data_IF_411602280016
#
_entry.id   IF_411602280016
#
_cell.length_a   1.000
_cell.length_b   1.000
_cell.length_c   1.000
_cell.angle_alpha   90.00
_cell.angle_beta   90.00
_cell.angle_gamma   90.00
#
_symmetry.space_group_name_H-M   'P 1'
#
loop_
_entity.id
_entity.type
_entity.pdbx_description
1 polymer ?
#
# COMPACT_ATOMS: atom_id res chain seq x y z
N UNK A 1 42.76 -16.84 -17.73
CA UNK A 1 42.78 -18.02 -17.52
C UNK A 1 43.72 -18.50 -16.42
N UNK A 2 42.57 -18.82 -15.00
CA UNK A 2 42.43 -19.42 -13.70
C UNK A 2 43.65 -18.29 -12.70
N UNK A 3 43.06 -17.31 -11.81
CA UNK A 3 44.00 -17.34 -10.84
C UNK A 3 43.25 -17.82 -9.46
N UNK A 4 43.53 -18.98 -8.82
CA UNK A 4 43.06 -19.81 -7.87
C UNK A 4 43.88 -19.97 -6.86
N UNK A 5 42.93 -19.51 -4.94
CA UNK A 5 43.53 -19.91 -4.35
C UNK A 5 44.22 -19.04 -3.41
N UNK A 6 43.77 -18.38 -2.24
CA UNK A 6 44.18 -18.34 -0.83
C UNK A 6 43.03 -17.87 -0.22
N UNK A 7 42.33 -19.24 0.56
CA UNK A 7 41.86 -18.85 1.46
C UNK A 7 42.56 -18.65 2.64
N UNK A 8 41.72 -17.69 3.72
CA UNK A 8 42.27 -17.98 5.13
C UNK A 8 41.17 -18.85 5.79
N UNK A 9 41.53 -19.53 6.60
CA UNK A 9 40.81 -20.98 7.53
C UNK A 9 40.48 -19.63 9.13
N UNK A 10 39.34 -19.65 9.40
CA UNK A 10 38.32 -19.06 10.42
C UNK A 10 38.88 -19.11 11.90
N UNK A 11 39.86 -18.14 11.74
CA UNK A 11 39.98 -17.79 13.07
C UNK A 11 40.57 -16.24 13.48
N UNK A 12 39.65 -15.07 13.30
CA UNK A 12 39.88 -13.84 13.72
C UNK A 12 38.24 -13.09 13.88
N UNK A 13 37.64 -14.24 14.65
CA UNK A 13 35.84 -13.33 15.72
C UNK A 13 36.89 -12.94 16.71
N UNK A 14 36.72 -11.66 16.90
CA UNK A 14 37.21 -10.39 17.76
C UNK A 14 35.85 -10.38 18.74
N UNK A 15 36.55 -11.00 20.10
CA UNK A 15 35.38 -10.82 21.08
C UNK A 15 34.39 -9.95 21.57
N UNK A 16 33.12 -10.36 21.45
CA UNK A 16 31.89 -9.67 21.88
C UNK A 16 32.37 -8.87 23.53
N UNK A 17 32.39 -7.37 23.85
CA UNK A 17 32.89 -6.43 24.76
C UNK A 17 31.27 -7.36 25.52
N UNK A 18 31.66 -7.56 26.89
CA UNK A 18 30.90 -7.82 28.12
C UNK A 18 30.92 -6.32 28.27
N UNK A 19 30.11 -5.62 28.80
CA UNK A 19 29.70 -4.45 29.14
C UNK A 19 29.75 -4.62 30.34
N UNK A 20 30.45 -4.30 31.57
CA UNK A 20 30.09 -4.22 33.02
C UNK A 20 29.16 -3.12 33.33
N UNK A 21 28.24 -3.77 33.84
CA UNK A 21 26.88 -2.55 34.59
C UNK A 21 27.81 -1.52 35.16
N UNK A 22 27.66 -0.23 35.46
CA UNK A 22 28.30 0.69 36.63
C UNK A 22 27.62 1.92 35.83
N UNK A 23 26.77 2.39 36.80
CA UNK A 23 25.28 3.14 37.11
C UNK A 23 25.75 4.70 36.55
N UNK A 24 25.03 5.19 35.71
CA UNK A 24 24.99 6.13 35.15
C UNK A 24 23.74 6.15 34.15
N UNK A 25 22.32 5.75 34.94
CA UNK A 25 21.38 5.41 34.31
C UNK A 25 19.98 6.63 34.30
N UNK A 26 19.12 6.82 32.75
CA UNK A 26 18.09 7.83 32.58
C UNK A 26 17.67 8.00 31.27
N UNK A 27 18.58 8.27 30.20
CA UNK A 27 18.19 8.15 28.86
C UNK A 27 18.54 7.29 27.74
N UNK A 28 19.72 6.32 28.01
CA UNK A 28 19.49 5.10 26.98
C UNK A 28 18.40 3.74 27.61
N UNK A 29 17.94 4.10 28.46
CA UNK A 29 17.01 3.23 28.68
C UNK A 29 15.84 3.52 28.02
N UNK A 30 15.03 4.82 27.81
CA UNK A 30 14.23 5.36 27.27
C UNK A 30 14.29 4.85 25.35
N UNK A 31 15.61 5.02 24.95
CA UNK A 31 15.63 4.86 23.26
C UNK A 31 15.96 3.13 23.07
N UNK A 32 16.74 2.60 24.40
CA UNK A 32 16.29 0.78 24.20
C UNK A 32 15.19 0.57 24.23
N UNK A 33 14.10 1.10 25.42
CA UNK A 33 12.98 0.87 25.39
C UNK A 33 12.04 1.46 24.44
N UNK A 34 12.18 2.08 23.31
CA UNK A 34 11.78 2.77 22.04
C UNK A 34 11.64 0.66 21.24
N UNK A 35 12.65 0.40 21.05
CA UNK A 35 13.14 -0.83 20.25
C UNK A 35 12.37 -2.27 21.22
N UNK A 36 12.37 -2.22 22.24
CA UNK A 36 12.11 -2.93 23.10
C UNK A 36 10.21 -3.12 23.52
N UNK A 37 9.62 -2.22 23.11
CA UNK A 37 8.30 -1.94 23.41
C UNK A 37 7.77 -2.26 22.34
N UNK A 38 8.61 -2.87 20.71
CA UNK A 38 7.79 -3.56 19.94
C UNK A 38 8.68 -4.65 19.74
N UNK A 39 10.07 -5.03 19.97
CA UNK A 39 10.63 -6.26 20.22
C UNK A 39 10.78 -6.62 21.05
N UNK A 40 9.93 -7.65 22.14
CA UNK A 40 10.05 -8.53 23.49
C UNK A 40 11.41 -9.51 23.33
N UNK A 41 11.94 -9.74 24.42
CA UNK A 41 13.58 -10.16 24.06
C UNK A 41 13.50 -12.10 23.66
N UNK A 42 11.49 -12.43 23.82
CA UNK A 42 11.21 -13.44 23.08
C UNK A 42 10.99 -13.42 21.53
N UNK A 43 10.89 -12.42 20.92
CA UNK A 43 10.92 -12.06 19.44
C UNK A 43 12.16 -12.36 18.31
N UNK A 44 13.33 -11.66 19.27
CA UNK A 44 14.44 -11.99 18.79
C UNK A 44 15.11 -13.39 18.12
N UNK A 45 14.15 -14.11 19.04
CA UNK A 45 15.05 -15.86 18.76
C UNK A 45 13.89 -15.70 17.53
N UNK A 46 13.14 -15.70 16.70
CA UNK A 46 12.24 -15.90 15.50
C UNK A 46 12.25 -15.26 14.10
N UNK A 47 13.32 -14.52 14.16
CA UNK A 47 13.23 -13.48 13.02
C UNK A 47 13.88 -14.10 11.87
N UNK A 48 13.59 -13.93 10.58
CA UNK A 48 14.37 -14.43 9.44
C UNK A 48 15.34 -13.70 8.95
N UNK A 49 16.20 -14.37 8.55
CA UNK A 49 17.63 -13.33 7.66
C UNK A 49 17.11 -12.04 7.05
N UNK A 50 16.35 -12.26 6.03
CA UNK A 50 15.40 -10.90 5.48
C UNK A 50 14.71 -9.89 6.17
N UNK A 51 14.03 -10.23 7.54
CA UNK A 51 13.40 -9.17 8.52
C UNK A 51 14.43 -8.72 9.51
N UNK A 52 15.66 -9.78 9.63
CA UNK A 52 16.59 -8.83 10.44
C UNK A 52 17.11 -7.45 9.57
N UNK A 53 17.58 -7.59 8.34
CA UNK A 53 17.74 -6.87 6.98
C UNK A 53 16.70 -5.87 7.61
N UNK A 54 15.77 -6.03 7.49
CA UNK A 54 14.91 -4.81 7.65
C UNK A 54 15.12 -3.87 8.67
N UNK A 55 14.99 -4.57 10.02
CA UNK A 55 15.06 -3.84 11.46
C UNK A 55 16.68 -3.36 11.36
N UNK A 56 17.55 -3.94 10.45
CA UNK A 56 19.34 -3.36 10.58
C UNK A 56 19.11 -2.14 10.24
N UNK A 57 18.23 -2.48 9.08
CA UNK A 57 18.28 -1.23 7.89
C UNK A 57 17.33 0.74 8.86
N UNK A 58 16.67 0.00 9.51
CA UNK A 58 16.08 0.93 10.09
C UNK A 58 16.22 1.84 11.55
N UNK A 59 17.49 0.78 12.27
CA UNK A 59 18.34 0.87 12.81
C UNK A 59 19.82 1.96 12.10
N UNK A 60 19.80 1.73 11.31
CA UNK A 60 20.91 2.57 10.16
C UNK A 60 20.32 4.06 10.07
N UNK A 61 18.83 4.27 9.26
CA UNK A 61 18.02 5.34 9.43
C UNK A 61 18.20 6.33 10.28
N UNK A 62 17.73 5.47 11.44
CA UNK A 62 17.64 6.25 12.67
C UNK A 62 18.91 6.84 13.28
N UNK A 63 20.02 6.18 13.13
CA UNK A 63 21.00 6.02 13.81
C UNK A 63 21.78 8.00 12.59
N UNK A 64 21.57 7.48 11.18
CA UNK A 64 21.92 8.32 10.50
C UNK A 64 21.47 10.02 10.99
N UNK A 65 19.98 9.38 11.20
CA UNK A 65 19.05 11.31 11.14
C UNK A 65 19.90 11.37 12.84
N UNK A 66 20.08 10.89 13.87
CA UNK A 66 20.74 11.48 14.95
C UNK A 66 22.12 12.06 15.10
N UNK A 67 22.81 11.37 13.77
CA UNK A 67 24.34 11.85 13.37
C UNK A 67 24.17 13.11 12.73
N UNK A 68 22.85 13.25 11.94
CA UNK A 68 23.06 14.55 11.12
C UNK A 68 22.50 15.83 12.35
N UNK A 69 21.57 15.44 12.82
CA UNK A 69 20.93 16.25 14.27
C UNK A 69 22.21 16.50 15.10
N UNK A 70 23.02 15.95 15.30
CA UNK A 70 23.99 15.90 16.36
C UNK A 70 24.96 17.35 15.58
N UNK A 71 25.35 16.96 14.35
CA UNK A 71 26.55 17.74 13.49
C UNK A 71 25.77 18.72 13.16
N UNK A 72 24.24 18.98 13.09
CA UNK A 72 23.27 20.55 12.72
C UNK A 72 23.67 20.47 14.14
N UNK A 73 23.41 21.02 15.30
CA UNK A 73 22.89 21.19 16.43
C UNK A 73 24.23 21.36 17.97
N UNK A 74 25.67 21.04 17.21
CA UNK A 74 26.95 21.13 17.83
C UNK A 74 27.27 22.45 18.06
N UNK A 75 26.61 23.40 17.74
CA UNK A 75 27.05 25.25 18.25
C UNK A 75 25.89 25.41 19.19
N UNK A 76 24.92 25.04 19.30
CA UNK A 76 24.31 25.18 20.25
C UNK A 76 24.57 25.72 21.91
N UNK A 77 24.35 26.13 22.73
CA UNK A 77 24.89 26.25 24.02
C UNK A 77 24.43 25.58 24.49
N UNK A 78 25.03 24.38 25.47
CA UNK A 78 24.39 23.22 26.11
C UNK A 78 24.14 22.00 25.90
N UNK A 79 25.11 22.00 24.37
CA UNK A 79 24.07 20.65 23.36
C UNK A 79 25.13 19.97 23.93
N UNK A 80 25.04 18.62 24.47
CA UNK A 80 26.17 17.36 24.71
C UNK A 80 25.93 16.36 23.15
N UNK A 81 27.02 16.53 22.68
CA UNK A 81 27.65 15.68 21.42
C UNK A 81 27.59 14.34 21.99
N UNK A 82 27.05 13.91 20.79
CA UNK A 82 26.67 12.11 20.69
C UNK A 82 28.38 11.93 20.80
N UNK A 83 28.99 10.97 21.66
CA UNK A 83 29.96 9.74 21.79
C UNK A 83 29.85 8.93 20.57
N UNK A 84 31.30 9.19 19.97
CA UNK A 84 31.52 8.51 19.13
C UNK A 84 30.76 8.61 17.87
N UNK A 85 30.25 9.94 16.82
CA UNK A 85 29.37 10.40 16.09
C UNK A 85 29.65 9.89 14.86
N UNK A 86 30.88 9.96 14.59
CA UNK A 86 31.69 9.54 13.44
C UNK A 86 31.59 7.75 12.95
N UNK A 87 31.91 7.42 14.12
CA UNK A 87 31.91 5.98 14.11
C UNK A 87 30.48 5.51 14.00
N UNK A 88 29.68 6.27 14.39
CA UNK A 88 28.21 5.97 14.90
C UNK A 88 27.59 6.02 13.33
N UNK A 89 28.19 7.01 12.32
CA UNK A 89 27.76 7.78 11.28
C UNK A 89 28.45 6.89 10.27
N UNK A 90 29.32 6.01 10.47
CA UNK A 90 30.08 4.96 9.42
C UNK A 90 29.44 3.40 9.52
N UNK A 91 29.44 3.21 10.56
CA UNK A 91 28.43 1.96 10.66
C UNK A 91 27.35 1.72 10.49
N UNK A 92 26.43 3.01 10.53
CA UNK A 92 24.63 3.42 10.21
C UNK A 92 25.00 3.36 8.49
N UNK A 93 26.11 4.06 8.23
CA UNK A 93 26.02 4.07 6.37
C UNK A 93 26.49 2.75 5.68
N UNK A 94 27.29 1.97 6.62
CA UNK A 94 27.52 0.21 6.05
C UNK A 94 26.76 -0.37 6.26
N UNK A 95 25.62 -0.42 7.30
CA UNK A 95 24.63 -1.22 7.42
C UNK A 95 23.50 -0.95 6.06
N UNK A 96 23.49 0.36 6.10
CA UNK A 96 22.34 1.23 5.06
C UNK A 96 22.51 0.33 3.93
N UNK A 97 24.35 -0.02 3.61
CA UNK A 97 24.40 -0.40 1.88
C UNK A 97 23.81 -1.90 2.26
N UNK A 98 24.72 -2.94 2.98
CA UNK A 98 24.36 -3.78 2.89
C UNK A 98 23.20 -4.42 3.30
N UNK A 99 22.32 -4.11 3.88
CA UNK A 99 20.21 -3.83 3.71
C UNK A 99 20.17 -3.41 2.20
N UNK A 100 20.48 -2.90 1.81
CA UNK A 100 20.20 -2.39 0.31
C UNK A 100 20.54 -3.50 -0.65
N UNK A 101 21.11 -4.12 -1.02
CA UNK A 101 21.98 -5.51 -1.67
C UNK A 101 20.93 -6.48 -1.36
N UNK A 102 20.20 -6.47 0.18
CA UNK A 102 19.23 -7.86 -0.22
C UNK A 102 18.05 -7.13 -0.64
N UNK A 103 16.98 -8.31 -0.29
CA UNK A 103 15.77 -8.36 -0.09
C UNK A 103 14.80 -8.11 1.51
N UNK A 104 14.46 -6.81 1.66
CA UNK A 104 14.17 -6.69 3.07
C UNK A 104 13.31 -7.12 3.06
N UNK A 105 12.19 -7.98 4.25
CA UNK A 105 10.95 -8.29 4.39
C UNK A 105 10.45 -7.50 5.79
N UNK A 106 9.34 -6.78 5.55
CA UNK A 106 8.25 -5.46 5.59
C UNK A 106 7.56 -6.23 6.82
N UNK A 107 7.65 -7.59 6.73
CA UNK A 107 6.33 -8.41 7.86
C UNK A 107 6.73 -7.93 9.22
N UNK A 108 8.31 -7.83 9.62
CA UNK A 108 8.25 -7.74 11.13
C UNK A 108 7.41 -6.61 11.30
N UNK A 109 6.99 -5.24 10.54
CA UNK A 109 6.27 -4.27 10.49
C UNK A 109 5.14 -4.06 10.65
N UNK A 110 4.53 -4.58 11.64
CA UNK A 110 3.07 -4.46 11.73
C UNK A 110 2.24 -3.13 11.98
N UNK A 111 2.82 -1.82 11.96
CA UNK A 111 2.29 -0.85 12.25
C UNK A 111 2.95 0.31 11.91
N UNK A 112 4.29 0.15 11.22
CA UNK A 112 4.74 1.04 11.01
C UNK A 112 5.36 1.52 9.04
N UNK A 113 5.95 1.77 8.81
CA UNK A 113 6.58 2.38 7.07
C UNK A 113 6.99 1.12 6.48
N UNK A 114 5.86 0.78 5.24
CA UNK A 114 6.44 0.24 4.38
C UNK A 114 6.60 0.28 2.51
N UNK A 115 7.37 -0.13 2.13
CA UNK A 115 7.25 0.89 0.60
C UNK A 115 6.14 1.16 0.15
N UNK A 116 6.08 1.78 -0.41
CA UNK A 116 4.50 2.28 -1.58
C UNK A 116 4.93 0.76 -2.53
N UNK A 117 4.12 -0.14 -2.19
CA UNK A 117 3.57 -1.13 -3.52
C UNK A 117 3.76 -0.60 -4.87
N UNK A 118 4.44 -0.71 -6.06
CA UNK A 118 5.01 -0.45 -7.02
C UNK A 118 4.37 -1.88 -7.96
N UNK A 119 3.44 -1.06 -9.14
CA UNK A 119 2.94 -1.86 -9.92
C UNK A 119 4.06 -2.59 -10.67
N UNK A 120 4.31 -4.00 -10.96
CA UNK A 120 5.26 -5.13 -11.17
C UNK A 120 5.23 -4.71 -13.10
N UNK A 121 6.49 -4.05 -13.32
CA UNK A 121 6.92 -3.96 -14.52
C UNK A 121 6.90 -5.17 -15.16
N UNK A 122 7.49 -5.06 -16.47
CA UNK A 122 7.94 -6.38 -17.25
C UNK A 122 6.98 -6.47 -18.35
N UNK A 123 7.72 -7.78 -19.07
CA UNK A 123 6.32 -8.42 -19.55
C UNK A 123 5.19 -9.09 -19.01
N UNK A 124 4.28 -9.44 -19.56
CA UNK A 124 3.49 -9.92 -18.83
C UNK A 124 3.88 -11.41 -18.81
N UNK A 125 3.71 -11.87 -17.20
CA UNK A 125 3.56 -13.53 -16.50
C UNK A 125 2.40 -14.30 -17.48
N UNK A 126 3.49 -15.25 -17.73
CA UNK A 126 2.10 -16.80 -18.57
C UNK A 126 1.14 -17.15 -17.63
N UNK A 127 -0.05 -17.65 -18.23
CA UNK A 127 -0.98 -18.31 -17.27
C UNK A 127 -1.23 -17.16 -16.00
N UNK A 128 -2.02 -18.06 -15.20
CA UNK A 128 -2.38 -17.97 -13.90
C UNK A 128 -1.66 -16.02 -12.92
N UNK A 129 -0.84 -16.23 -13.75
CA UNK A 129 0.58 -15.25 -12.74
C UNK A 129 0.58 -14.09 -13.26
N UNK A 130 -0.14 -14.30 -14.71
CA UNK A 130 -0.35 -13.02 -15.38
C UNK A 130 -1.47 -12.10 -14.95
N UNK A 131 -2.43 -13.09 -14.75
CA UNK A 131 -4.08 -12.58 -14.19
C UNK A 131 -3.57 -12.12 -12.55
N UNK A 132 -2.49 -12.53 -11.95
CA UNK A 132 -2.76 -12.33 -10.41
C UNK A 132 -1.88 -11.09 -10.62
N UNK A 133 -0.71 -10.62 -11.49
CA UNK A 133 0.08 -9.26 -11.73
C UNK A 133 -0.88 -8.24 -12.20
N UNK A 134 -1.85 -8.29 -13.31
CA UNK A 134 -2.85 -7.34 -13.75
C UNK A 134 -3.72 -7.19 -12.40
N UNK A 135 -3.77 -7.94 -11.60
CA UNK A 135 -5.01 -7.97 -10.26
C UNK A 135 -4.05 -7.05 -9.02
N UNK A 136 -2.98 -7.22 -8.83
CA UNK A 136 -1.76 -6.65 -7.91
C UNK A 136 -1.61 -4.97 -8.48
N UNK A 137 -1.25 -5.00 -9.90
CA UNK A 137 -1.26 -4.14 -10.59
C UNK A 137 -2.73 -2.79 -10.67
N UNK A 138 -3.87 -3.58 -10.73
CA UNK A 138 -5.29 -2.75 -10.47
C UNK A 138 -4.93 -2.39 -9.22
N UNK A 139 -5.07 -3.03 -7.97
CA UNK A 139 -4.40 -2.31 -6.66
C UNK A 139 -3.99 -1.09 -6.64
N UNK A 140 -2.72 -1.49 -7.06
CA UNK A 140 -1.61 -0.11 -6.27
C UNK A 140 -2.22 1.10 -7.62
N UNK A 141 -2.76 0.76 -8.82
CA UNK A 141 -3.15 2.29 -9.78
C UNK A 141 -4.68 2.50 -9.28
N UNK A 142 -5.36 1.79 -8.61
CA UNK A 142 -6.59 2.04 -7.86
C UNK A 142 -6.10 3.58 -6.48
N UNK A 143 -4.79 3.35 -6.38
CA UNK A 143 -4.38 4.21 -5.30
C UNK A 143 -4.85 6.15 -5.83
N UNK A 144 -4.78 5.83 -7.10
CA UNK A 144 -5.61 7.03 -7.81
C UNK A 144 -7.27 7.08 -7.96
N UNK A 145 -8.00 8.30 -7.39
CA UNK A 145 -9.29 8.04 -7.80
C UNK A 145 -9.84 8.04 -8.87
N UNK A 146 -10.72 7.09 -9.70
CA UNK A 146 -11.16 6.83 -10.71
C UNK A 146 -12.55 7.62 -10.90
N UNK A 147 -12.95 8.24 -12.08
CA UNK A 147 -13.78 8.41 -12.38
C UNK A 147 -15.31 7.41 -12.42
N UNK A 148 -16.21 8.16 -12.76
CA UNK A 148 -17.34 6.99 -12.20
C UNK A 148 -17.49 6.00 -13.34
N UNK A 149 -17.02 6.25 -14.57
CA UNK A 149 -17.39 5.14 -15.72
C UNK A 149 -15.94 4.37 -15.53
N UNK A 150 -14.76 4.63 -15.19
CA UNK A 150 -13.58 3.87 -15.17
C UNK A 150 -13.61 3.17 -14.04
N UNK A 151 -14.54 3.85 -12.79
CA UNK A 151 -14.90 2.27 -11.14
C UNK A 151 -15.90 1.78 -12.11
N UNK A 152 -17.05 1.76 -12.91
CA UNK A 152 -17.97 1.15 -13.34
C UNK A 152 -17.17 -0.21 -14.36
N UNK A 153 -15.87 0.38 -15.15
CA UNK A 153 -14.91 -0.87 -15.92
C UNK A 153 -14.06 -1.76 -14.61
N UNK A 154 -14.04 -1.60 -13.72
CA UNK A 154 -13.26 -2.06 -12.66
C UNK A 154 -14.10 -2.73 -12.17
N UNK A 155 -15.02 -2.48 -11.64
CA UNK A 155 -16.19 -3.42 -11.11
C UNK A 155 -16.58 -4.73 -11.87
N UNK A 156 -16.99 -3.63 -12.90
CA UNK A 156 -17.27 -5.56 -14.23
C UNK A 156 -16.22 -6.13 -14.15
N UNK A 157 -14.84 -5.70 -14.34
CA UNK A 157 -13.71 -6.45 -14.17
C UNK A 157 -13.88 -7.59 -12.72
N UNK A 158 -14.17 -6.82 -11.48
CA UNK A 158 -14.01 -7.72 -10.35
C UNK A 158 -15.77 -8.74 -10.53
N UNK A 159 -16.25 -8.37 -10.63
CA UNK A 159 -17.35 -9.35 -11.58
C UNK A 159 -16.96 -10.69 -12.07
N UNK A 160 -16.40 -10.25 -13.11
CA UNK A 160 -16.20 -11.40 -14.31
C UNK A 160 -14.84 -12.00 -13.80
N UNK A 161 -13.60 -11.18 -13.04
CA UNK A 161 -12.71 -12.17 -12.42
C UNK A 161 -13.00 -12.92 -11.11
N UNK A 162 -14.13 -13.05 -10.14
CA UNK A 162 -14.75 -13.65 -9.62
C UNK A 162 -15.84 -14.74 -9.86
N UNK A 163 -16.65 -14.79 -10.73
CA UNK A 163 -16.99 -15.49 -11.70
C UNK A 163 -16.19 -16.45 -12.32
N UNK A 164 -15.11 -16.04 -13.35
CA UNK A 164 -14.45 -16.92 -13.96
C UNK A 164 -13.07 -17.59 -13.38
N UNK A 165 -13.15 -17.46 -11.89
CA UNK A 165 -12.27 -17.92 -11.20
C UNK A 165 -12.87 -19.37 -10.40
N UNK A 166 -13.90 -19.33 -10.42
CA UNK A 166 -14.81 -20.39 -9.46
C UNK A 166 -14.49 -21.59 -9.86
N UNK A 167 -14.58 -22.26 -11.10
CA UNK A 167 -14.51 -23.35 -11.71
C UNK A 167 -12.81 -24.12 -11.49
N UNK A 168 -11.87 -23.09 -10.99
CA UNK A 168 -10.75 -23.78 -10.80
C UNK A 168 -10.75 -23.36 -9.36
N UNK A 169 -11.16 -22.28 -8.54
CA UNK A 169 -11.52 -22.78 -6.96
C UNK A 169 -12.00 -24.30 -6.84
N UNK A 170 -12.84 -24.42 -7.38
CA UNK A 170 -13.88 -25.55 -6.83
C UNK A 170 -13.18 -27.00 -6.71
N UNK A 171 -12.19 -27.21 -7.90
CA UNK A 171 -10.93 -28.28 -7.97
C UNK A 171 -10.79 -28.41 -6.89
N UNK A 172 -10.07 -27.47 -5.42
CA UNK A 172 -9.25 -27.47 -4.68
C UNK A 172 -10.31 -26.92 -3.32
N UNK A 173 -11.22 -26.05 -3.11
CA UNK A 173 -11.47 -25.73 -2.58
C UNK A 173 -13.17 -25.18 -2.92
N UNK A 174 -13.92 -26.15 -2.87
CA UNK A 174 -15.37 -25.61 -2.85
C UNK A 174 -16.18 -24.91 -2.09
N UNK A 175 -15.75 -24.74 -1.12
CA UNK A 175 -16.15 -23.14 0.31
C UNK A 175 -15.55 -22.08 -0.33
N UNK A 176 -14.51 -22.15 -0.64
CA UNK A 176 -14.01 -20.67 -1.40
C UNK A 176 -14.20 -20.06 -2.97
N UNK A 177 -14.63 -21.31 -3.50
CA UNK A 177 -15.79 -21.43 -4.85
C UNK A 177 -16.88 -20.46 -4.71
N UNK A 178 -17.42 -21.03 -3.76
CA UNK A 178 -18.45 -20.64 -2.87
C UNK A 178 -18.81 -19.11 -2.77
N UNK A 179 -18.04 -18.57 -1.79
CA UNK A 179 -17.10 -17.28 -1.75
C UNK A 179 -17.35 -16.53 -2.84
N UNK A 180 -16.86 -16.48 -3.64
CA UNK A 180 -16.15 -15.80 -5.49
C UNK A 180 -17.05 -15.81 -5.58
N UNK A 181 -18.47 -17.08 -5.93
CA UNK A 181 -19.47 -16.87 -6.65
C UNK A 181 -20.46 -15.84 -5.81
N UNK A 182 -20.58 -15.92 -4.55
CA UNK A 182 -21.32 -14.71 -3.74
C UNK A 182 -20.90 -13.33 -4.30
N UNK A 183 -19.14 -13.41 -4.09
CA UNK A 183 -18.75 -12.08 -4.49
C UNK A 183 -18.81 -11.72 -5.68
N UNK A 184 -19.06 -12.59 -6.60
CA UNK A 184 -19.54 -11.92 -8.13
C UNK A 184 -21.01 -11.28 -8.13
N UNK A 185 -22.00 -12.41 -7.61
CA UNK A 185 -23.33 -11.85 -7.33
C UNK A 185 -23.31 -10.20 -6.64
N UNK A 186 -22.28 -9.97 -5.53
CA UNK A 186 -22.14 -8.60 -4.74
C UNK A 186 -22.03 -7.82 -5.77
N UNK A 187 -20.65 -7.73 -6.93
CA UNK A 187 -20.44 -7.07 -7.88
C UNK A 187 -20.94 -6.76 -8.82
N UNK A 188 -22.24 -7.74 -9.11
CA UNK A 188 -23.67 -7.83 -10.17
C UNK A 188 -24.63 -6.46 -9.61
N UNK A 189 -24.48 -6.58 -8.77
CA UNK A 189 -25.78 -5.85 -7.46
C UNK A 189 -25.18 -4.10 -7.39
N UNK A 190 -23.54 -4.01 -7.43
CA UNK A 190 -23.20 -3.03 -7.37
C UNK A 190 -23.08 -2.09 -8.81
N UNK A 191 -22.33 -2.77 -9.46
CA UNK A 191 -22.68 -2.68 -10.99
C UNK A 191 -24.06 -2.13 -11.34
N UNK A 192 -25.22 -2.21 -10.95
CA UNK A 192 -26.26 -2.28 -11.56
C UNK A 192 -26.41 -0.97 -10.36
N UNK A 193 -26.33 -0.53 -9.67
CA UNK A 193 -26.12 1.00 -8.84
C UNK A 193 -25.73 1.36 -9.20
N UNK A 194 -24.33 1.48 -9.56
CA UNK A 194 -23.12 2.38 -10.04
C UNK A 194 -24.18 2.83 -11.39
N UNK A 195 -24.90 2.63 -12.41
CA UNK A 195 -25.43 2.99 -13.60
C UNK A 195 -26.15 4.00 -13.35
N UNK A 196 -26.76 4.18 -11.54
CA UNK A 196 -27.02 5.48 -11.81
C UNK A 196 -26.31 6.77 -11.35
N UNK A 197 -24.85 6.64 -10.82
CA UNK A 197 -24.02 7.45 -10.59
C UNK A 197 -23.22 7.89 -11.64
N UNK A 198 -23.35 9.46 -12.25
CA UNK A 198 -22.41 9.93 -12.99
C UNK A 198 -21.13 10.40 -12.12
N UNK A 199 -20.10 10.90 -12.76
CA UNK A 199 -19.10 11.93 -12.22
C UNK A 199 -18.00 11.77 -12.84
N UNK A 200 -17.40 12.61 -13.61
CA UNK A 200 -15.75 12.90 -14.47
C UNK A 200 -15.02 13.33 -13.44
N UNK A 201 -14.76 13.32 -12.38
CA UNK A 201 -13.85 13.64 -11.26
C UNK A 201 -13.27 12.85 -11.13
N UNK A 202 -11.82 12.76 -11.55
CA UNK A 202 -10.81 11.18 -11.30
C UNK A 202 -9.95 11.44 -12.77
N UNK A 203 -9.24 10.34 -12.61
CA UNK A 203 -8.45 9.76 -13.90
C UNK A 203 -8.20 8.02 -13.57
N UNK A 204 -8.91 7.55 -13.84
CA UNK A 204 -9.07 6.21 -13.31
C UNK A 204 -8.45 4.86 -14.98
N UNK A 205 -8.31 5.49 -15.48
CA UNK A 205 -8.17 4.93 -17.11
C UNK A 205 -6.94 3.97 -17.05
N UNK A 206 -5.73 3.75 -16.49
CA UNK A 206 -4.79 3.12 -15.90
C UNK A 206 -5.21 1.98 -14.92
N UNK A 207 -6.05 2.07 -14.03
CA UNK A 207 -6.77 1.05 -13.39
C UNK A 207 -7.85 0.60 -14.46
N UNK A 208 -8.28 0.88 -14.94
CA UNK A 208 -9.25 0.10 -16.06
C UNK A 208 -8.28 -0.41 -17.06
N UNK A 209 -7.77 -0.27 -17.52
CA UNK A 209 -6.28 -1.08 -18.17
C UNK A 209 -5.96 -2.18 -17.83
N UNK A 210 -5.59 -2.16 -16.24
CA UNK A 210 -5.28 -3.36 -15.43
C UNK A 210 -5.97 -4.29 -15.26
N UNK A 211 -7.29 -3.96 -15.08
CA UNK A 211 -8.98 -4.20 -15.06
C UNK A 211 -9.35 -5.01 -16.20
N UNK A 212 -9.13 -4.77 -17.18
CA UNK A 212 -9.30 -4.73 -18.74
C UNK A 212 -8.48 -6.17 -19.02
N UNK A 213 -6.91 -6.30 -18.58
CA UNK A 213 -5.80 -6.78 -18.67
C UNK A 213 -5.80 -8.35 -17.93
N UNK A 214 -6.33 -8.11 -16.49
CA UNK A 214 -6.70 -9.28 -15.52
C UNK A 214 -7.99 -10.22 -16.43
N UNK A 215 -8.81 -9.44 -16.89
CA UNK A 215 -10.03 -10.42 -17.48
C UNK A 215 -9.33 -11.17 -18.47
N UNK A 216 -9.07 -9.94 -19.64
CA UNK A 216 -8.24 -10.75 -21.06
C UNK A 216 -7.27 -11.96 -20.75
N UNK A 217 -6.53 -11.73 -19.81
CA UNK A 217 -5.74 -12.93 -19.55
C UNK A 217 -6.68 -14.44 -18.71
N UNK A 218 -7.53 -13.73 -17.65
CA UNK A 218 -7.80 -15.32 -17.30
C UNK A 218 -8.80 -15.83 -18.75
N UNK A 219 -9.42 -15.24 -19.44
CA UNK A 219 -9.89 -15.44 -20.31
C UNK A 219 -9.09 -16.86 -21.37
N UNK A 220 -8.19 -16.04 -21.57
CA UNK A 220 -6.61 -16.64 -22.08
C UNK A 220 -6.72 -18.03 -21.42
N UNK A 221 -6.78 -18.27 -19.95
CA UNK A 221 -6.19 -19.60 -19.71
C UNK A 221 -6.98 -20.91 -20.04
N UNK A 222 -6.77 -21.99 -20.53
CA UNK A 222 -6.86 -23.07 -21.04
C UNK A 222 -8.15 -23.65 -19.17
N UNK A 223 -9.29 -24.10 -19.44
CA UNK A 223 -9.71 -24.62 -18.84
C UNK A 223 -9.15 -25.66 -17.45
N UNK A 224 -8.64 -26.56 -18.05
CA UNK A 224 -7.40 -27.93 -17.76
C UNK A 224 -6.50 -27.30 -16.44
N UNK A 225 -5.80 -25.70 -16.98
CA UNK A 225 -5.40 -24.92 -16.29
C UNK A 225 -5.25 -25.51 -14.61
N UNK A 226 -3.98 -26.32 -14.28
CA UNK A 226 -4.08 -26.48 -12.51
C UNK A 226 -3.58 -25.03 -11.92
N UNK A 227 -4.23 -24.59 -11.17
CA UNK A 227 -4.00 -23.26 -10.13
C UNK A 227 -3.61 -23.66 -8.83
N UNK A 228 -1.82 -23.62 -7.88
CA UNK A 228 -1.46 -23.78 -6.97
C UNK A 228 -2.54 -23.05 -6.28
N UNK A 229 -2.49 -23.92 -5.26
CA UNK A 229 -3.52 -23.34 -3.38
C UNK A 229 -3.08 -21.97 -3.26
N UNK A 230 -1.62 -21.82 -3.19
CA UNK A 230 -0.78 -20.53 -2.27
C UNK A 230 -1.05 -19.33 -3.80
N UNK A 231 -1.57 -19.53 -4.79
CA UNK A 231 -1.72 -18.70 -6.00
C UNK A 231 -3.42 -18.19 -5.42
N UNK A 232 -4.48 -19.10 -4.71
CA UNK A 232 -5.42 -19.35 -4.65
C UNK A 232 -5.47 -17.71 -3.54
N UNK A 233 -4.79 -18.14 -2.54
CA UNK A 233 -4.39 -17.29 -1.40
C UNK A 233 -3.92 -16.35 -1.52
N UNK A 234 -3.15 -16.36 -2.48
CA UNK A 234 -3.36 -14.74 -3.47
C UNK A 234 -4.33 -14.02 -3.88
N UNK A 235 -4.97 -14.26 -5.23
CA UNK A 235 -5.99 -13.81 -5.48
C UNK A 235 -7.10 -13.56 -3.95
N UNK A 236 -7.26 -14.67 -2.97
CA UNK A 236 -8.15 -13.73 -1.62
C UNK A 236 -7.72 -12.79 -1.16
N UNK A 237 -6.20 -12.97 -0.99
CA UNK A 237 -5.90 -11.72 -0.36
C UNK A 237 -5.93 -10.35 -1.17
N UNK A 238 -5.33 -10.82 -2.49
CA UNK A 238 -6.07 -9.11 -3.67
C UNK A 238 -7.33 -8.96 -3.78
N UNK A 239 -8.49 -9.65 -3.34
CA UNK A 239 -10.02 -9.56 -3.57
C UNK A 239 -10.25 -8.94 -2.57
N UNK A 240 -9.74 -9.21 -0.94
CA UNK A 240 -10.09 -8.93 0.10
C UNK A 240 -9.34 -7.27 -0.03
N UNK A 241 -8.36 -6.61 -0.44
CA UNK A 241 -7.91 -5.48 -1.01
C UNK A 241 -8.56 -4.52 -1.75
N UNK A 242 -9.03 -5.21 -2.72
CA UNK A 242 -9.77 -4.56 -3.69
C UNK A 242 -10.95 -4.38 -3.42
N UNK A 243 -11.64 -4.90 -2.84
CA UNK A 243 -13.21 -4.69 -1.92
C UNK A 243 -13.32 -3.81 -1.36
N UNK A 244 -12.15 -3.27 -0.18
CA UNK A 244 -11.69 -2.55 0.21
C UNK A 244 -11.34 -1.42 0.31
N UNK A 245 -10.65 -1.03 -1.34
CA UNK A 245 -10.39 0.15 -1.65
C UNK A 245 -11.23 0.76 -2.65
N UNK A 246 -12.39 -0.76 -3.04
CA UNK A 246 -13.49 0.17 -3.97
C UNK A 246 -14.54 0.83 -2.97
N UNK A 247 -14.55 -0.40 -1.84
CA UNK A 247 -16.08 0.85 -0.80
C UNK A 247 -15.53 1.88 -0.56
N UNK A 248 -14.37 2.04 -0.03
CA UNK A 248 -13.33 3.44 0.62
C UNK A 248 -13.55 4.48 -0.97
N UNK A 249 -13.14 3.98 -2.40
CA UNK A 249 -13.45 5.13 -3.00
C UNK A 249 -14.77 5.34 -3.73
N UNK A 250 -15.35 4.43 -2.94
CA UNK A 250 -17.31 5.35 -3.17
C UNK A 250 -17.68 6.17 -2.10
N UNK A 251 -16.89 5.76 -1.15
CA UNK A 251 -17.34 6.58 0.32
C UNK A 251 -16.77 7.98 -0.22
N UNK A 252 -15.35 7.90 -0.41
CA UNK A 252 -14.23 9.28 -0.33
C UNK A 252 -15.50 9.87 -2.03
N UNK A 253 -15.40 9.28 -2.77
CA UNK A 253 -16.37 9.70 -4.02
C UNK A 253 -17.80 11.08 -4.07
N UNK A 254 -18.41 10.48 -2.56
CA UNK A 254 -19.73 11.70 -2.28
C UNK A 254 -19.17 12.32 -1.12
N UNK A 255 -18.31 12.26 -0.17
CA UNK A 255 -17.53 13.12 0.41
C UNK A 255 -17.18 14.21 -0.36
N UNK A 256 -16.38 13.94 -1.39
CA UNK A 256 -15.74 15.00 -2.22
C UNK A 256 -16.64 15.63 -3.30
N UNK A 257 -17.72 15.09 -3.20
CA UNK A 257 -18.98 15.83 -4.41
C UNK A 257 -18.20 15.31 -5.62
N UNK A 258 -17.63 14.29 -6.06
CA UNK A 258 -17.05 13.12 -6.98
C UNK A 258 -18.56 12.76 -7.67
N UNK A 259 -18.94 12.49 -7.03
CA UNK A 259 -20.13 11.73 -7.43
C UNK A 259 -21.16 12.39 -7.24
N UNK A 260 -22.64 12.12 -8.92
CA UNK A 260 -23.84 12.58 -9.11
C UNK A 260 -24.83 11.79 -8.95
N UNK A 261 -26.12 11.55 -8.38
CA UNK A 261 -26.78 10.62 -8.60
C UNK A 261 -27.96 11.32 -9.61
N UNK A 262 -28.07 10.06 -10.94
CA UNK A 262 -28.90 10.45 -11.94
C UNK A 262 -30.57 10.29 -11.02
N UNK A 263 -31.46 11.28 -11.41
CA UNK A 263 -32.71 11.30 -10.88
C UNK A 263 -33.33 11.68 -12.41
N UNK A 264 -34.51 10.61 -11.90
CA UNK A 264 -35.89 11.04 -12.82
C UNK A 264 -36.72 12.53 -12.90
N UNK A 265 -36.54 13.33 -13.72
CA UNK A 265 -37.31 14.14 -13.33
C UNK A 265 -38.50 14.50 -13.95
N UNK A 266 -40.17 14.11 -13.60
CA UNK A 266 -41.17 14.63 -14.76
C UNK A 266 -41.19 16.08 -14.89
N UNK A 267 -41.77 15.94 -16.27
CA UNK A 267 -41.74 16.54 -16.92
C UNK A 267 -43.44 16.88 -16.78
N UNK A 268 -43.06 19.22 -16.44
CA UNK A 268 -44.77 19.76 -16.69
C UNK A 268 -44.93 19.68 -18.26
N UNK A 269 -46.73 18.74 -18.62
CA UNK A 269 -46.92 18.92 -19.77
C UNK A 269 -47.36 20.08 -20.16
N UNK A 270 -46.32 20.77 -20.83
CA UNK A 270 -47.07 21.80 -21.79
C UNK A 270 -47.94 20.98 -22.89
N UNK A 271 -49.48 21.82 -23.15
CA UNK A 271 -50.27 21.21 -24.14
C UNK A 271 -50.15 20.90 -25.58
N UNK A 272 -49.27 20.64 -26.01
CA UNK A 272 -48.13 20.07 -27.29
C UNK A 272 -48.82 19.05 -28.17
N UNK A 273 -49.70 18.17 -27.47
CA UNK A 273 -50.69 17.24 -28.23
C UNK A 273 -49.73 15.96 -28.72
N UNK A 274 -48.09 15.69 -28.22
CA UNK A 274 -47.45 14.80 -28.51
C UNK A 274 -47.90 13.62 -27.46
N UNK A 275 -47.80 12.41 -27.58
CA UNK A 275 -48.56 11.71 -26.96
C UNK A 275 -47.44 10.58 -25.94
N UNK A 276 -46.25 11.00 -26.25
CA UNK A 276 -45.07 9.67 -25.68
C UNK A 276 -43.77 10.99 -25.30
N UNK A 277 -43.63 11.86 -24.45
CA UNK A 277 -42.22 12.93 -23.64
C UNK A 277 -41.20 12.19 -23.20
N UNK A 278 -40.44 11.89 -24.08
CA UNK A 278 -39.10 11.57 -23.80
C UNK A 278 -38.93 12.14 -22.24
N UNK A 279 -38.55 10.88 -21.28
CA UNK A 279 -38.05 11.13 -19.79
C UNK A 279 -36.47 12.30 -19.67
N UNK A 280 -36.84 13.12 -19.26
CA UNK A 280 -35.57 13.75 -18.58
C UNK A 280 -35.04 13.21 -17.56
N UNK A 281 -33.70 12.92 -18.01
CA UNK A 281 -32.59 12.30 -16.40
C UNK A 281 -31.76 13.81 -16.23
N UNK A 282 -31.78 14.07 -15.22
CA UNK A 282 -30.49 15.14 -14.37
C UNK A 282 -30.05 14.52 -13.32
N UNK A 283 -28.56 15.05 -13.30
CA UNK A 283 -27.54 14.44 -12.45
C UNK A 283 -27.75 15.59 -11.03
N UNK A 284 -27.88 15.37 -10.02
CA UNK A 284 -28.12 16.13 -8.75
C UNK A 284 -26.94 15.14 -7.46
N UNK A 285 -26.28 16.29 -6.87
CA UNK A 285 -25.09 16.09 -5.73
C UNK A 285 -25.76 14.91 -4.81
N UNK A 286 -25.24 14.39 -4.53
CA UNK A 286 -24.95 13.40 -3.57
C UNK A 286 -24.86 13.61 -2.25
N UNK A 287 -25.84 14.41 -1.04
CA UNK A 287 -25.59 15.30 -0.22
C UNK A 287 -24.98 14.07 1.02
N UNK A 288 -25.64 12.89 1.09
CA UNK A 288 -24.90 12.18 2.38
C UNK A 288 -24.84 10.41 1.31
N UNK A 289 -23.33 10.16 1.93
CA UNK A 289 -22.92 8.68 1.49
C UNK A 289 -23.73 7.55 2.08
N UNK A 290 -24.84 7.47 3.11
CA UNK A 290 -25.71 6.94 3.48
C UNK A 290 -26.86 6.65 2.22
N UNK A 291 -27.04 8.02 1.47
CA UNK A 291 -28.47 7.84 0.66
C UNK A 291 -27.98 7.05 -0.74
N UNK A 292 -27.18 6.51 -0.77
CA UNK A 292 -26.48 5.43 -1.94
C UNK A 292 -26.93 4.35 -1.72
N UNK A 293 -27.48 3.25 -2.27
CA UNK A 293 -27.90 2.06 -2.18
C UNK A 293 -26.63 1.35 -2.71
N UNK A 294 -25.76 1.53 -3.65
CA UNK A 294 -24.27 1.08 -3.50
C UNK A 294 -23.54 1.33 -2.30
N UNK A 295 -23.58 1.96 -1.85
CA UNK A 295 -22.27 2.74 -0.64
C UNK A 295 -22.76 1.53 0.35
N UNK A 296 -24.36 1.11 0.84
CA UNK A 296 -24.72 0.48 1.57
C UNK A 296 -24.53 -1.00 1.46
N UNK A 297 -24.49 -1.48 0.15
CA UNK A 297 -24.41 -2.83 0.11
C UNK A 297 -22.43 -2.99 -0.29
N UNK A 298 -21.69 -2.15 -0.96
CA UNK A 298 -20.06 -2.27 -0.27
C UNK A 298 -19.76 -2.61 1.09
N UNK A 299 -20.51 -1.31 1.95
CA UNK A 299 -20.24 -1.84 3.41
C UNK A 299 -20.87 -2.92 3.63
N UNK A 300 -21.86 -3.59 3.51
CA UNK A 300 -22.53 -4.87 4.39
C UNK A 300 -21.94 -5.89 3.55
N UNK A 301 -21.56 -5.98 2.25
CA UNK A 301 -20.54 -6.94 1.56
C UNK A 301 -19.56 -7.21 0.81
N UNK A 302 -18.60 -5.91 0.52
CA UNK A 302 -17.83 -6.03 0.26
C UNK A 302 -16.19 -5.83 1.60
N UNK A 303 -16.72 -4.76 2.46
CA UNK A 303 -16.20 -4.59 3.75
C UNK A 303 -15.81 -6.10 4.54
N UNK A 304 -14.30 -6.91 4.42
CA UNK A 304 -14.07 -7.68 5.87
C UNK A 304 -14.69 -7.31 6.96
N UNK A 305 -15.13 -8.19 7.89
CA UNK A 305 -15.07 -7.59 9.46
C UNK A 305 -14.24 -6.87 10.12
N UNK A 306 -14.24 -6.10 10.64
CA UNK A 306 -13.64 -4.74 10.77
C UNK A 306 -12.76 -5.78 11.96
N UNK A 307 -11.46 -5.92 11.32
CA UNK A 307 -9.99 -5.90 12.22
C UNK A 307 -9.80 -4.72 12.50
N UNK A 308 -9.12 -3.79 14.02
CA UNK A 308 -9.19 -2.93 14.59
C UNK A 308 -8.17 -2.18 13.53
N UNK A 309 -8.17 -0.73 12.87
CA UNK A 309 -7.71 0.20 12.52
C UNK A 309 -6.59 0.51 13.27
N UNK A 310 -6.04 0.01 13.66
CA UNK A 310 -4.63 1.02 14.83
C UNK A 310 -4.42 2.42 13.97
N UNK A 311 -4.82 3.34 14.58
CA UNK A 311 -4.77 4.71 13.80
C UNK A 311 -3.00 5.14 13.48
N UNK A 312 -2.77 5.31 12.45
CA UNK A 312 -1.34 5.35 11.81
C UNK A 312 -1.03 6.64 12.04
N UNK A 313 0.34 6.47 12.94
CA UNK A 313 0.75 7.85 13.98
C UNK A 313 1.48 8.43 12.47
N UNK A 314 1.47 10.05 12.42
CA UNK A 314 1.74 11.03 11.35
C UNK A 314 3.19 11.02 11.49
N UNK A 315 3.37 11.86 10.21
CA UNK A 315 4.47 11.97 9.52
C UNK A 315 5.87 10.96 9.30
N UNK A 316 5.59 10.47 8.04
CA UNK A 316 5.82 8.75 7.76
C UNK A 316 8.00 9.53 7.02
N UNK A 317 7.91 7.98 7.01
CA UNK A 317 9.73 8.18 6.55
C UNK A 317 9.69 8.51 5.16
N UNK A 318 8.86 8.89 4.22
CA UNK A 318 9.13 9.90 3.51
C UNK A 318 9.16 11.09 3.56
N UNK A 319 9.11 11.73 4.74
CA UNK A 319 8.86 13.43 5.41
C UNK A 319 10.12 13.13 6.24
N UNK A 320 10.87 12.23 6.76
CA UNK A 320 11.95 11.74 7.27
C UNK A 320 13.27 11.78 6.64
N UNK A 321 12.94 11.03 5.15
CA UNK A 321 13.65 11.03 4.63
C UNK A 321 14.44 12.13 3.33
N UNK A 322 12.79 12.83 3.35
CA UNK A 322 13.05 14.28 2.19
C UNK A 322 13.38 15.22 3.37
N UNK A 323 13.54 15.06 4.84
CA UNK A 323 14.21 16.13 5.41
C UNK A 323 15.67 15.45 5.65
N UNK A 324 16.32 14.45 5.83
CA UNK A 324 17.36 13.91 5.21
C UNK A 324 18.16 14.42 4.25
N UNK A 325 17.56 14.18 3.41
CA UNK A 325 18.18 14.76 2.11
C UNK A 325 18.31 15.78 1.66
N UNK A 326 17.48 17.09 2.14
CA UNK A 326 17.09 18.01 1.70
C UNK A 326 18.30 19.39 1.94
N UNK A 327 18.96 19.38 1.46
CA UNK A 327 20.11 20.32 1.38
C UNK A 327 19.70 21.99 1.51
N UNK A 328 19.66 22.64 2.46
CA UNK A 328 19.50 24.03 2.66
C UNK A 328 19.89 25.27 1.43
N UNK A 329 19.62 26.01 1.21
CA UNK A 329 20.32 26.53 -0.27
C UNK A 329 21.32 27.28 0.45
N UNK A 330 22.61 27.57 0.00
CA UNK A 330 23.53 28.65 0.37
C UNK A 330 23.29 29.51 0.70
N UNK A 331 23.24 30.10 2.00
CA UNK A 331 22.82 31.53 2.58
C UNK A 331 23.83 32.22 2.17
N UNK A 332 23.23 33.28 1.22
CA UNK A 332 24.71 34.11 0.81
C UNK A 332 24.32 35.23 2.19
N UNK A 333 26.12 35.54 1.87
CA UNK A 333 26.55 36.16 2.77
C UNK A 333 25.85 37.88 3.17
N UNK A 334 25.43 38.32 4.08
CA UNK A 334 25.29 39.18 3.42
C UNK A 334 25.99 40.76 3.66
N UNK A 335 25.78 41.41 2.57
CA UNK A 335 26.86 42.27 2.02
C UNK A 335 27.05 43.20 2.88
N UNK A 336 28.36 43.02 3.60
CA UNK A 336 28.97 44.00 4.24
C UNK A 336 28.74 45.82 3.84
N UNK A 337 28.20 46.60 4.32
CA UNK A 337 27.97 47.87 3.59
C UNK A 337 30.27 48.54 4.35
N UNK A 338 30.95 48.67 3.15
CA UNK A 338 31.88 49.28 3.03
C UNK A 338 31.66 50.76 4.02
N UNK A 339 32.22 50.73 4.93
CA UNK A 339 32.50 52.48 5.48
C UNK A 339 33.78 52.42 4.89
#
# INVERSE_FOLDING_TARGET
MRLLRVLPEPHCLLPVPKFDAGESGGAEHRTAALAEHDTAPDQAIHLTAAQARTIAGDVAAISQALVVLDRRYRNTPGWEPIAGCDRLGWAALATALDVSLGQPDYSVDQTGWRPRTKPIGGPAKPGVLGVLQAEHNLLVRLASFPDAMNLRLVVDSQRLLSAGLVPYAQRIDPDLAGQWGARAETYSRVQRELRNIGGRLGNGTAAAGEAANAVSRLRALAPDTVIEPRMLGGFQTLFRRVDARITDILESGVERGAFVKRVTVPRLVSGDGRLVHPVRERFVPVASAADLDVIRIAREHLRPAIEPLVPSPGASRADLHAALIHRPPKRNAPDVPRM
#
